data_IF_093050741858
#
_entry.id   IF_093050741858
#
_cell.length_a   1.000
_cell.length_b   1.000
_cell.length_c   1.000
_cell.angle_alpha   90.00
_cell.angle_beta   90.00
_cell.angle_gamma   90.00
#
_symmetry.space_group_name_H-M   'P 1'
#
loop_
_entity.id
_entity.type
_entity.pdbx_description
1 polymer ?
#
# COMPACT_ATOMS: atom_id res chain seq x y z
N UNK A 1 36.20 -39.83 -16.00
CA UNK A 1 36.63 -38.36 -15.23
C UNK A 1 35.45 -38.25 -14.16
N UNK A 2 36.10 -38.65 -12.99
CA UNK A 2 35.56 -38.48 -11.93
C UNK A 2 36.28 -36.96 -11.18
N UNK A 3 35.57 -36.12 -10.77
CA UNK A 3 36.34 -35.10 -9.48
C UNK A 3 35.30 -34.66 -8.49
N UNK A 4 36.10 -35.17 -7.62
CA UNK A 4 35.79 -35.17 -5.90
C UNK A 4 35.39 -33.84 -5.11
N UNK A 5 34.56 -34.22 -3.90
CA UNK A 5 34.39 -33.83 -3.27
C UNK A 5 35.27 -32.73 -2.17
N UNK A 6 35.11 -31.89 -2.00
CA UNK A 6 35.62 -31.02 -0.63
C UNK A 6 34.06 -29.86 -0.44
N UNK A 7 33.43 -30.61 0.78
CA UNK A 7 33.41 -30.47 2.33
C UNK A 7 32.45 -29.15 2.46
N UNK A 8 31.43 -29.39 3.29
CA UNK A 8 31.18 -28.97 4.44
C UNK A 8 30.25 -29.22 5.37
N UNK A 9 30.88 -29.52 6.45
CA UNK A 9 30.72 -30.53 7.74
C UNK A 9 29.43 -30.51 8.11
N UNK A 10 29.09 -31.80 9.12
CA UNK A 10 28.06 -31.97 9.58
C UNK A 10 27.98 -31.45 11.00
N UNK A 11 27.01 -31.08 11.07
CA UNK A 11 27.10 -30.55 13.01
C UNK A 11 26.02 -31.32 13.82
N UNK A 12 26.80 -32.00 14.97
CA UNK A 12 25.68 -33.01 15.57
C UNK A 12 25.04 -32.11 16.24
N UNK A 13 24.23 -33.20 16.75
CA UNK A 13 22.93 -33.17 17.65
C UNK A 13 23.26 -33.46 19.11
N UNK A 14 24.21 -32.81 19.55
CA UNK A 14 24.12 -33.87 21.03
C UNK A 14 25.36 -32.74 21.85
N UNK A 15 24.10 -31.91 22.41
CA UNK A 15 24.83 -30.90 23.63
C UNK A 15 23.51 -29.72 23.69
N UNK A 16 22.13 -30.38 24.51
CA UNK A 16 21.55 -29.71 25.30
C UNK A 16 20.98 -30.46 26.24
N UNK A 17 21.45 -30.40 26.99
CA UNK A 17 20.93 -30.18 28.70
C UNK A 17 20.07 -29.09 29.10
N UNK A 18 18.96 -29.32 29.59
CA UNK A 18 18.05 -28.01 29.88
C UNK A 18 18.54 -27.82 31.83
N UNK A 19 19.60 -26.34 31.82
CA UNK A 19 19.46 -26.89 33.68
C UNK A 19 18.07 -25.54 33.85
N UNK A 20 17.21 -26.28 34.49
CA UNK A 20 16.30 -25.56 34.79
C UNK A 20 16.52 -24.40 35.69
N UNK A 21 16.39 -22.99 35.61
CA UNK A 21 16.68 -22.02 36.52
C UNK A 21 15.10 -22.03 37.39
N UNK A 22 15.06 -21.41 38.49
CA UNK A 22 13.66 -21.17 39.13
C UNK A 22 13.56 -19.63 39.31
N UNK A 23 14.40 -18.90 38.22
CA UNK A 23 14.14 -17.52 38.22
C UNK A 23 12.93 -17.01 37.12
N UNK A 24 11.86 -16.45 36.86
CA UNK A 24 11.28 -16.10 35.40
C UNK A 24 11.67 -15.19 34.67
N UNK A 25 12.68 -15.15 34.03
CA UNK A 25 13.53 -14.45 33.31
C UNK A 25 13.80 -15.11 32.01
N UNK A 26 13.10 -14.33 30.91
CA UNK A 26 14.06 -15.11 29.49
C UNK A 26 15.20 -14.70 29.41
N UNK A 27 16.05 -15.35 28.67
CA UNK A 27 17.41 -15.55 28.19
C UNK A 27 17.37 -14.17 27.25
N UNK A 28 17.93 -12.98 27.56
CA UNK A 28 18.29 -12.08 26.35
C UNK A 28 19.57 -12.95 25.66
N UNK A 29 18.84 -13.11 23.82
CA UNK A 29 20.13 -13.56 23.35
C UNK A 29 21.54 -12.39 22.89
N UNK A 30 22.23 -12.38 23.21
CA UNK A 30 23.70 -11.35 22.99
C UNK A 30 23.57 -11.83 21.34
N UNK A 31 23.82 -10.21 20.90
CA UNK A 31 24.06 -9.62 19.28
C UNK A 31 25.56 -9.35 19.88
N UNK A 32 26.61 -9.87 18.35
CA UNK A 32 27.50 -9.17 18.36
C UNK A 32 27.45 -7.49 18.15
N UNK A 33 27.98 -6.92 18.88
CA UNK A 33 28.31 -5.21 18.65
C UNK A 33 26.78 -4.41 19.09
N UNK A 34 26.09 -4.88 20.70
CA UNK A 34 25.65 -4.49 20.86
C UNK A 34 26.38 -3.18 21.53
N UNK A 35 25.57 -1.97 21.53
CA UNK A 35 26.10 -0.68 22.90
C UNK A 35 25.94 -1.58 24.41
N UNK A 36 26.55 -0.99 25.41
CA UNK A 36 26.48 -1.66 26.44
C UNK A 36 25.64 -1.22 27.33
N UNK A 37 24.61 -1.81 27.81
CA UNK A 37 23.42 -1.49 28.66
C UNK A 37 23.21 -0.58 29.66
N UNK A 38 22.46 0.35 29.27
CA UNK A 38 22.54 2.15 29.92
C UNK A 38 22.29 2.93 29.17
N UNK A 39 22.38 3.24 27.55
CA UNK A 39 22.34 4.43 26.87
C UNK A 39 21.20 4.67 25.88
N UNK A 40 20.60 4.08 25.98
CA UNK A 40 19.12 3.95 25.17
C UNK A 40 17.49 3.77 25.82
N UNK A 41 17.19 5.14 25.83
CA UNK A 41 15.53 4.64 26.19
C UNK A 41 14.57 3.86 25.31
N UNK A 42 13.96 3.31 25.95
CA UNK A 42 12.66 2.66 25.71
C UNK A 42 12.50 2.93 24.42
N UNK A 43 12.14 2.01 22.99
CA UNK A 43 11.86 3.23 22.27
C UNK A 43 12.35 3.15 20.98
N UNK A 44 13.83 3.77 21.28
CA UNK A 44 14.90 4.38 20.34
C UNK A 44 15.54 3.35 19.34
N UNK A 45 15.29 1.66 20.18
CA UNK A 45 16.03 1.20 19.00
C UNK A 45 14.91 0.28 18.52
N UNK A 46 13.34 0.60 18.61
CA UNK A 46 12.17 0.28 17.34
C UNK A 46 12.77 1.13 16.57
N UNK A 47 12.64 2.15 16.68
CA UNK A 47 12.86 3.55 15.28
C UNK A 47 13.97 3.06 14.75
N UNK A 48 15.27 2.58 15.29
CA UNK A 48 16.84 3.00 14.32
C UNK A 48 16.42 1.52 13.66
N UNK A 49 15.95 0.79 14.41
CA UNK A 49 15.46 -0.63 13.41
C UNK A 49 14.25 -0.35 12.63
N UNK A 50 13.48 -0.29 13.16
CA UNK A 50 12.32 0.58 11.57
C UNK A 50 13.18 1.44 10.22
N UNK A 51 13.72 2.31 10.54
CA UNK A 51 14.05 3.12 9.58
C UNK A 51 15.61 1.91 8.58
N UNK A 52 15.95 1.64 9.51
CA UNK A 52 17.34 0.72 8.56
C UNK A 52 16.59 -0.71 7.49
N UNK A 53 15.86 -1.80 8.56
CA UNK A 53 15.36 -2.87 7.69
C UNK A 53 14.29 -2.46 6.52
N UNK A 54 13.59 -0.99 6.82
CA UNK A 54 12.79 -0.86 5.82
C UNK A 54 13.49 -0.05 4.45
N UNK A 55 14.24 0.86 4.71
CA UNK A 55 15.14 1.34 4.13
C UNK A 55 15.86 0.02 2.91
N UNK A 56 16.53 -0.64 3.77
CA UNK A 56 17.23 -2.11 2.65
C UNK A 56 16.72 -2.96 2.25
N UNK A 57 15.20 -3.17 2.87
CA UNK A 57 13.86 -3.90 1.72
C UNK A 57 13.68 -2.71 0.65
N UNK A 58 13.56 -1.44 0.79
CA UNK A 58 13.29 -0.75 -0.45
C UNK A 58 13.93 -0.93 -0.71
N UNK A 59 15.08 -0.56 -0.97
CA UNK A 59 16.89 -1.02 -1.54
C UNK A 59 16.30 -1.80 -2.74
N UNK A 60 16.56 -2.95 -2.00
CA UNK A 60 16.85 -4.34 -2.19
C UNK A 60 15.34 -4.53 -3.22
N UNK A 61 14.76 -3.79 -3.16
CA UNK A 61 13.51 -4.41 -4.28
C UNK A 61 13.35 -3.22 -5.42
N UNK A 62 14.32 -2.98 -5.73
CA UNK A 62 14.43 -1.89 -7.05
C UNK A 62 14.57 -2.32 -8.59
N UNK A 63 13.80 -2.76 -9.36
CA UNK A 63 13.49 -2.54 -11.07
C UNK A 63 14.01 -0.94 -11.48
N UNK A 64 14.32 -1.29 -12.79
CA UNK A 64 15.32 -0.11 -13.49
C UNK A 64 14.42 0.96 -13.23
N UNK A 65 15.08 2.41 -12.21
CA UNK A 65 15.07 3.59 -11.83
C UNK A 65 15.10 4.42 -13.61
N UNK A 66 14.13 5.00 -13.90
CA UNK A 66 14.18 5.94 -15.11
C UNK A 66 14.68 7.34 -14.60
N UNK A 67 15.96 7.70 -14.77
CA UNK A 67 17.09 8.57 -14.03
C UNK A 67 15.78 9.87 -14.35
N UNK A 68 15.22 10.67 -13.70
CA UNK A 68 15.47 12.26 -12.67
C UNK A 68 14.30 12.44 -11.96
N UNK A 69 15.02 13.31 -10.89
CA UNK A 69 14.17 14.20 -10.21
C UNK A 69 13.14 13.14 -8.67
N UNK A 70 13.45 13.38 -7.73
CA UNK A 70 13.00 13.15 -6.48
C UNK A 70 12.19 14.26 -5.99
N UNK A 71 12.23 15.66 -6.74
CA UNK A 71 11.56 16.56 -6.32
C UNK A 71 10.30 16.57 -7.54
N UNK A 72 9.64 17.39 -6.71
CA UNK A 72 7.87 17.31 -7.75
C UNK A 72 8.12 18.38 -8.60
N UNK A 73 8.21 18.31 -10.28
CA UNK A 73 8.56 19.44 -10.98
C UNK A 73 7.03 19.90 -10.77
N UNK A 74 7.61 21.66 -10.78
CA UNK A 74 6.44 22.90 -10.89
C UNK A 74 5.15 21.84 -11.62
N UNK A 75 3.59 22.05 -10.88
CA UNK A 75 2.56 21.15 -11.95
C UNK A 75 2.33 19.77 -12.48
N UNK A 76 3.48 19.14 -11.27
CA UNK A 76 3.36 17.52 -11.60
C UNK A 76 2.07 16.85 -10.10
N UNK A 77 0.74 16.38 -10.89
CA UNK A 77 0.45 15.83 -9.49
C UNK A 77 1.18 14.61 -9.49
N UNK A 78 1.86 14.19 -8.02
CA UNK A 78 2.20 12.47 -7.46
C UNK A 78 1.05 11.82 -6.45
N UNK A 79 1.16 10.61 -7.33
CA UNK A 79 -0.30 9.76 -7.04
C UNK A 79 0.31 8.50 -6.71
N UNK A 80 0.09 7.78 -5.34
CA UNK A 80 0.45 6.71 -5.14
C UNK A 80 -0.91 6.22 -4.89
N UNK A 81 -0.98 4.90 -5.84
CA UNK A 81 -1.79 3.53 -5.92
C UNK A 81 -1.41 2.76 -5.22
N UNK A 82 -2.29 1.97 -4.46
CA UNK A 82 -2.35 0.78 -3.53
C UNK A 82 -3.55 0.02 -3.78
N UNK A 83 -3.04 -1.60 -4.26
CA UNK A 83 -4.09 -2.61 -4.34
C UNK A 83 -3.78 -3.46 -3.22
N UNK A 84 -4.70 -3.46 -2.15
CA UNK A 84 -4.83 -4.00 -1.28
C UNK A 84 -4.93 -5.62 -1.38
N UNK A 85 -3.90 -6.50 -0.85
CA UNK A 85 -5.15 -7.74 -0.79
C UNK A 85 -5.45 -8.97 0.20
N UNK A 86 -6.04 -9.75 0.41
CA UNK A 86 -6.59 -10.21 1.59
C UNK A 86 -5.26 -11.47 1.98
N UNK A 87 -5.15 -11.72 1.10
CA UNK A 87 -4.01 -12.88 1.31
C UNK A 87 -2.75 -13.19 0.08
N UNK A 88 -2.86 -11.56 -0.73
CA UNK A 88 -1.79 -12.05 -1.92
C UNK A 88 -0.90 -10.41 -1.36
N UNK A 89 0.19 -10.05 -2.12
CA UNK A 89 1.08 -9.35 -1.50
C UNK A 89 0.60 -8.28 -2.06
N UNK A 90 0.53 -6.95 -1.34
CA UNK A 90 0.29 -6.06 -1.18
C UNK A 90 0.66 -4.92 -2.66
N UNK A 91 0.04 -4.69 -3.72
CA UNK A 91 0.73 -3.59 -4.76
C UNK A 91 0.57 -2.27 -4.55
N UNK A 92 2.11 -1.76 -4.92
CA UNK A 92 2.25 -0.38 -4.75
C UNK A 92 2.56 0.40 -6.04
N UNK A 93 2.14 1.61 -6.46
CA UNK A 93 2.69 2.15 -7.42
C UNK A 93 2.63 3.79 -7.59
N UNK A 94 3.79 4.37 -7.76
CA UNK A 94 3.79 5.65 -7.87
C UNK A 94 3.61 6.31 -9.46
N UNK A 95 3.18 7.34 -9.46
CA UNK A 95 2.65 7.89 -10.70
C UNK A 95 3.25 9.16 -10.58
N UNK A 96 3.27 10.00 -11.54
CA UNK A 96 3.11 11.13 -11.62
C UNK A 96 2.28 11.93 -13.23
N UNK A 97 1.76 13.35 -13.10
CA UNK A 97 1.09 13.47 -14.07
C UNK A 97 1.50 14.87 -14.55
N UNK A 98 1.04 15.72 -15.46
CA UNK A 98 1.04 17.39 -15.29
C UNK A 98 -0.49 17.41 -16.16
N UNK A 99 -1.34 16.36 -16.43
CA UNK A 99 -2.38 16.66 -17.25
C UNK A 99 -1.98 16.48 -18.62
N UNK A 100 -1.13 15.76 -19.19
CA UNK A 100 -0.79 15.50 -20.51
C UNK A 100 -0.22 14.46 -20.67
N UNK A 101 0.77 14.50 -20.08
CA UNK A 101 1.93 13.33 -19.96
C UNK A 101 1.81 12.68 -18.54
N UNK A 102 1.90 11.57 -18.13
CA UNK A 102 2.04 10.73 -17.23
C UNK A 102 3.34 9.78 -17.18
N UNK A 103 4.34 9.56 -15.94
CA UNK A 103 5.22 8.81 -16.25
C UNK A 103 5.32 7.96 -14.88
N UNK A 104 5.75 7.24 -14.18
CA UNK A 104 6.20 6.06 -13.15
C UNK A 104 7.42 6.18 -12.98
N UNK A 105 7.44 6.44 -11.54
CA UNK A 105 9.24 6.48 -10.08
C UNK A 105 8.93 5.35 -10.21
N UNK A 106 7.92 4.75 -9.63
CA UNK A 106 8.27 3.68 -8.28
C UNK A 106 7.11 2.13 -8.43
N UNK A 107 7.56 1.40 -8.54
CA UNK A 107 6.53 0.48 -8.38
C UNK A 107 6.51 -1.04 -7.41
N UNK A 108 6.21 -1.73 -7.43
CA UNK A 108 6.64 -2.85 -6.52
C UNK A 108 5.28 -3.19 -5.69
N UNK A 109 5.20 -5.08 -5.36
CA UNK A 109 4.66 -5.56 -4.88
C UNK A 109 5.22 -6.66 -2.86
N UNK A 110 4.59 -5.73 -1.79
CA UNK A 110 4.82 -6.19 -0.62
C UNK A 110 4.20 -7.52 -0.01
N UNK A 111 4.99 -9.12 -0.61
CA UNK A 111 4.26 -9.84 -0.03
C UNK A 111 5.17 -10.25 1.11
N UNK A 112 3.75 -9.91 2.09
CA UNK A 112 3.87 -10.36 3.71
C UNK A 112 3.67 -11.89 3.78
N UNK A 113 4.74 -12.41 4.43
CA UNK A 113 4.79 -14.19 4.81
C UNK A 113 4.40 -14.49 5.94
N UNK A 114 3.06 -15.15 6.02
CA UNK A 114 2.48 -15.48 7.53
C UNK A 114 3.32 -16.76 7.31
N UNK A 115 4.11 -17.48 7.14
CA UNK A 115 5.02 -19.11 6.96
C UNK A 115 6.06 -18.91 7.57
N UNK A 116 6.96 -17.51 8.28
CA UNK A 116 7.70 -17.89 9.24
C UNK A 116 7.06 -17.77 10.75
N UNK A 117 8.04 -19.07 11.44
CA UNK A 117 7.61 -19.21 13.07
C UNK A 117 7.60 -18.45 13.65
N UNK A 118 6.27 -17.47 14.65
CA UNK A 118 5.95 -16.67 14.90
C UNK A 118 5.79 -15.29 14.39
N UNK A 119 5.19 -15.00 13.40
CA UNK A 119 4.62 -14.05 12.68
C UNK A 119 3.03 -14.38 12.69
N UNK A 120 2.27 -13.16 13.62
CA UNK A 120 1.30 -13.16 13.65
C UNK A 120 0.25 -11.97 13.10
N UNK A 121 -1.08 -11.94 12.56
CA UNK A 121 -1.54 -11.06 11.59
C UNK A 121 -0.99 -9.38 11.62
N UNK A 122 -0.83 -9.44 13.25
CA UNK A 122 -0.21 -7.95 12.98
C UNK A 122 1.06 -7.70 13.12
N UNK A 123 2.29 -8.55 13.18
CA UNK A 123 3.60 -7.98 12.42
C UNK A 123 3.38 -8.09 10.50
N UNK A 124 2.80 -8.61 10.16
CA UNK A 124 2.02 -8.35 8.76
C UNK A 124 1.48 -6.88 7.87
N UNK A 125 0.53 -6.34 9.10
CA UNK A 125 0.04 -5.49 9.19
C UNK A 125 1.04 -4.36 9.17
N UNK A 126 1.87 -4.33 10.29
CA UNK A 126 3.14 -3.36 10.23
C UNK A 126 3.83 -3.16 9.19
N UNK A 127 4.19 -4.43 8.88
CA UNK A 127 5.25 -4.53 7.45
C UNK A 127 4.61 -3.60 6.48
N UNK A 128 2.86 -3.76 5.98
CA UNK A 128 2.50 -3.10 4.88
C UNK A 128 2.48 -1.51 5.75
N UNK A 129 2.10 -1.37 6.63
CA UNK A 129 1.96 0.43 7.52
C UNK A 129 3.44 0.99 7.04
N UNK A 130 4.87 0.03 7.21
CA UNK A 130 6.11 0.55 7.73
C UNK A 130 6.36 0.59 5.89
N UNK A 131 6.00 0.07 5.39
CA UNK A 131 6.27 0.47 3.61
C UNK A 131 5.82 1.55 3.27
N UNK A 132 4.09 2.14 3.69
CA UNK A 132 3.43 2.80 3.11
C UNK A 132 3.90 3.86 3.61
N UNK A 133 4.18 4.11 5.04
CA UNK A 133 5.10 5.82 5.48
C UNK A 133 6.35 5.68 4.98
N UNK A 134 7.86 4.81 4.42
CA UNK A 134 8.32 4.88 3.50
C UNK A 134 8.00 5.32 2.34
N UNK A 135 7.03 4.91 1.74
CA UNK A 135 6.92 5.52 0.09
C UNK A 135 6.37 7.11 0.27
N UNK A 136 5.58 7.13 1.60
CA UNK A 136 5.03 8.69 1.48
C UNK A 136 6.21 9.17 2.10
N UNK A 137 6.93 9.37 3.26
CA UNK A 137 8.45 10.41 2.90
C UNK A 137 9.13 10.52 2.17
N UNK A 138 9.49 9.27 1.66
CA UNK A 138 10.52 9.55 -0.09
C UNK A 138 10.00 9.62 -0.93
N UNK A 139 8.47 9.76 -1.45
CA UNK A 139 8.01 10.60 -2.20
C UNK A 139 7.29 11.49 -2.54
N UNK A 140 6.63 11.88 -0.90
CA UNK A 140 5.62 12.98 -0.67
C UNK A 140 4.57 13.12 -1.88
N UNK A 141 3.75 12.00 -2.07
CA UNK A 141 2.74 12.06 -3.27
C UNK A 141 1.56 12.85 -2.54
N UNK A 142 1.22 13.59 -3.45
CA UNK A 142 -0.13 14.92 -2.98
C UNK A 142 -1.44 13.76 -2.58
N UNK A 143 -1.64 12.73 -3.50
CA UNK A 143 -2.73 12.31 -3.67
C UNK A 143 -2.70 10.79 -3.21
N UNK A 144 -3.15 9.27 -2.69
CA UNK A 144 -3.44 8.18 -2.50
C UNK A 144 -4.45 7.65 -3.40
N UNK A 145 -4.43 7.21 -4.13
CA UNK A 145 -5.21 5.79 -4.77
C UNK A 145 -5.85 5.00 -4.21
N UNK A 146 -6.95 4.06 -4.03
CA UNK A 146 -6.96 2.49 -3.32
C UNK A 146 -7.96 2.64 -4.10
N UNK A 147 -7.62 0.96 -4.17
CA UNK A 147 -8.81 0.12 -4.88
C UNK A 147 -9.76 -0.29 -3.85
N UNK A 148 -11.65 -0.56 -4.36
CA UNK A 148 -12.01 -0.21 -3.25
C UNK A 148 -12.41 -2.05 -2.84
N UNK A 149 -13.14 -2.58 -1.69
CA UNK A 149 -13.28 -3.92 -1.32
C UNK A 149 -14.60 -4.76 -1.67
N UNK A 150 -15.47 -3.80 -2.58
CA UNK A 150 -16.77 -4.98 -3.03
C UNK A 150 -16.55 -6.26 -4.38
N UNK A 151 -15.24 -6.81 -4.13
CA UNK A 151 -15.17 -8.09 -5.01
C UNK A 151 -14.90 -9.21 -4.08
N UNK A 152 -14.92 -9.23 -2.38
CA UNK A 152 -14.32 -10.67 -1.74
C UNK A 152 -15.71 -11.13 -1.60
N UNK A 153 -15.74 -12.26 -1.60
CA UNK A 153 -17.35 -13.69 -2.15
C UNK A 153 -17.08 -13.93 -0.16
N UNK A 154 -16.34 -14.11 0.10
CA UNK A 154 -15.82 -14.62 1.28
C UNK A 154 -15.80 -13.68 2.69
N UNK A 155 -16.43 -14.01 3.95
CA UNK A 155 -16.48 -12.97 5.08
C UNK A 155 -15.15 -13.05 5.37
N UNK A 156 -14.35 -14.25 5.51
CA UNK A 156 -12.88 -14.10 6.03
C UNK A 156 -11.83 -13.00 5.08
N UNK A 157 -12.11 -13.37 3.84
CA UNK A 157 -11.05 -12.81 2.92
C UNK A 157 -11.21 -10.94 2.79
N UNK A 158 -12.78 -10.80 3.32
CA UNK A 158 -13.31 -9.53 3.58
C UNK A 158 -12.73 -9.01 4.65
N UNK A 159 -12.95 -9.43 5.79
CA UNK A 159 -12.37 -9.07 6.84
C UNK A 159 -10.60 -8.82 6.85
N UNK A 160 -9.88 -9.81 6.32
CA UNK A 160 -8.69 -9.78 6.57
C UNK A 160 -8.21 -8.61 5.46
N UNK A 161 -8.77 -8.44 4.42
CA UNK A 161 -8.88 -7.29 3.23
C UNK A 161 -9.17 -5.45 4.08
N UNK A 162 -10.11 -5.85 4.96
CA UNK A 162 -10.04 -4.78 5.57
C UNK A 162 -9.85 -4.33 6.66
N UNK A 163 -9.20 -5.14 6.98
CA UNK A 163 -7.75 -4.56 8.33
C UNK A 163 -6.64 -4.07 7.19
N UNK A 164 -6.41 -4.56 6.37
CA UNK A 164 -5.08 -4.25 5.15
C UNK A 164 -5.41 -2.88 4.95
N UNK A 165 -6.78 -2.42 4.61
CA UNK A 165 -7.03 -0.78 4.57
C UNK A 165 -7.21 -0.22 5.49
N UNK A 166 -7.77 -0.83 6.77
CA UNK A 166 -8.10 0.06 7.81
C UNK A 166 -5.87 0.78 8.25
N UNK A 167 -5.15 -0.02 7.78
CA UNK A 167 -3.62 0.40 7.84
C UNK A 167 -3.03 1.00 6.60
N UNK A 168 -4.17 1.24 5.48
CA UNK A 168 -3.52 1.96 4.42
C UNK A 168 -4.11 3.07 4.63
N UNK A 169 -5.51 3.46 5.04
CA UNK A 169 -5.83 4.82 5.31
C UNK A 169 -5.57 5.43 6.89
N UNK A 170 -4.96 4.31 7.40
CA UNK A 170 -4.42 4.92 8.93
C UNK A 170 -2.86 5.95 8.31
N UNK A 171 -2.29 4.97 7.47
CA UNK A 171 -0.81 5.51 7.08
C UNK A 171 -0.77 6.70 6.59
N UNK A 172 -1.86 7.12 5.22
CA UNK A 172 -1.95 8.13 5.23
C UNK A 172 -3.11 9.18 5.38
N UNK A 173 -3.72 8.66 6.32
CA UNK A 173 -4.13 10.41 7.76
C UNK A 173 -2.52 10.55 8.43
N UNK A 174 -1.64 9.80 8.70
CA UNK A 174 -1.06 10.19 9.61
C UNK A 174 0.50 10.94 9.11
N UNK A 175 0.28 11.11 7.71
CA UNK A 175 1.15 12.02 6.77
C UNK A 175 -0.10 13.22 5.93
N UNK A 176 -1.19 13.34 6.62
CA UNK A 176 -1.87 14.28 5.73
C UNK A 176 -2.00 14.12 4.55
N UNK A 177 -2.48 13.09 3.95
CA UNK A 177 -2.34 12.72 2.47
C UNK A 177 -3.53 12.35 2.17
N UNK A 178 -4.47 12.79 1.08
CA UNK A 178 -6.03 12.80 0.77
C UNK A 178 -5.97 11.61 -0.38
N UNK A 179 -6.96 10.94 0.30
CA UNK A 179 -7.29 9.37 0.06
C UNK A 179 -8.40 9.44 -0.73
N UNK A 180 -8.41 8.70 -2.08
CA UNK A 180 -9.60 8.61 -3.12
C UNK A 180 -9.64 7.01 -3.42
N UNK A 181 -11.04 6.53 -3.15
CA UNK A 181 -11.15 4.88 -3.57
C UNK A 181 -11.96 4.92 -4.76
N UNK A 182 -11.42 3.84 -5.48
CA UNK A 182 -12.42 3.25 -6.79
C UNK A 182 -12.88 2.12 -7.02
N UNK A 183 -13.60 1.86 -7.25
CA UNK A 183 -14.52 0.42 -7.58
C UNK A 183 -13.71 -0.24 -8.65
N UNK A 184 -13.31 -1.63 -8.63
CA UNK A 184 -12.59 -2.31 -9.62
C UNK A 184 -12.87 -1.94 -10.86
N UNK A 185 -14.58 -1.91 -11.37
CA UNK A 185 -14.87 -1.84 -12.28
C UNK A 185 -14.44 -0.43 -13.28
N UNK A 186 -14.49 0.89 -12.13
CA UNK A 186 -14.65 2.17 -12.41
C UNK A 186 -12.85 2.11 -13.05
N UNK A 187 -12.15 1.90 -12.34
CA UNK A 187 -10.32 1.31 -12.75
C UNK A 187 -10.68 0.90 -13.93
N UNK A 188 -10.52 -0.60 -14.21
CA UNK A 188 -10.92 -1.04 -16.04
C UNK A 188 -11.51 -0.25 -16.91
N UNK A 189 -12.92 0.43 -16.61
CA UNK A 189 -13.35 1.34 -17.37
C UNK A 189 -12.70 2.86 -17.98
N UNK A 190 -11.87 3.33 -17.01
CA UNK A 190 -10.77 4.27 -16.96
C UNK A 190 -9.73 3.97 -17.73
N UNK A 191 -9.26 2.75 -17.89
CA UNK A 191 -8.15 2.63 -18.36
C UNK A 191 -8.28 1.52 -19.67
N UNK A 192 -9.20 0.89 -20.16
CA UNK A 192 -9.05 -0.11 -21.13
C UNK A 192 -10.21 0.36 -21.58
N UNK A 193 -10.92 0.79 -21.20
CA UNK A 193 -12.40 1.78 -22.01
C UNK A 193 -13.79 0.91 -21.68
N UNK A 194 -13.50 -0.19 -20.69
CA UNK A 194 -14.69 -1.33 -20.27
C UNK A 194 -14.54 -1.57 -19.29
N UNK A 195 -15.54 -2.02 -18.57
CA UNK A 195 -15.71 -2.51 -16.66
C UNK A 195 -15.14 -4.05 -16.92
N UNK A 196 -15.19 -4.83 -18.31
CA UNK A 196 -14.90 -6.18 -18.23
C UNK A 196 -13.29 -6.30 -18.62
N UNK A 197 -12.38 -5.53 -18.86
CA UNK A 197 -11.13 -5.51 -18.92
C UNK A 197 -10.38 -6.74 -18.26
N UNK A 198 -9.73 -8.00 -18.74
CA UNK A 198 -9.27 -8.91 -18.02
C UNK A 198 -7.64 -8.24 -17.56
N UNK A 199 -7.20 -9.12 -17.22
CA UNK A 199 -5.56 -9.01 -16.01
C UNK A 199 -4.36 -8.49 -17.35
N UNK A 200 -4.69 -9.45 -18.43
CA UNK A 200 -3.57 -9.35 -18.98
C UNK A 200 -3.72 -8.00 -20.27
N UNK A 201 -5.15 -7.61 -20.21
CA UNK A 201 -5.34 -6.09 -20.94
C UNK A 201 -4.89 -5.39 -20.18
N UNK A 202 -4.99 -4.97 -18.72
CA UNK A 202 -5.09 -3.84 -17.92
C UNK A 202 -3.44 -3.92 -17.56
N UNK A 203 -2.81 -5.03 -17.80
CA UNK A 203 -0.98 -5.05 -17.64
C UNK A 203 -0.48 -4.26 -19.35
N UNK A 204 -1.16 -4.50 -20.52
CA UNK A 204 -1.47 -4.11 -21.75
C UNK A 204 -1.09 -2.69 -21.53
N UNK A 205 -2.41 -2.52 -21.11
CA UNK A 205 -2.74 -0.81 -21.33
C UNK A 205 -1.69 -0.07 -20.10
N UNK A 206 -1.61 -0.37 -18.97
CA UNK A 206 -0.65 0.44 -18.09
C UNK A 206 0.68 0.54 -19.11
N UNK A 207 0.89 -0.29 -19.55
CA UNK A 207 2.38 -0.38 -20.29
C UNK A 207 2.42 0.53 -21.05
N UNK A 208 1.52 0.73 -22.02
CA UNK A 208 1.09 1.49 -23.38
C UNK A 208 0.88 3.06 -22.40
N UNK A 209 0.28 3.14 -21.28
CA UNK A 209 -0.19 4.48 -21.07
C UNK A 209 1.17 5.13 -20.19
N UNK A 210 2.13 4.28 -19.56
CA UNK A 210 3.50 4.41 -18.89
C UNK A 210 4.94 4.81 -20.11
N UNK A 211 4.53 4.00 -21.17
CA UNK A 211 5.58 4.73 -21.78
C UNK A 211 6.51 3.41 -21.81
N UNK A 212 6.58 2.13 -20.93
CA UNK A 212 6.78 1.51 -20.61
C UNK A 212 7.61 0.14 -21.59
N UNK A 213 8.68 -0.09 -21.44
CA UNK A 213 9.67 -1.25 -22.48
C UNK A 213 9.21 -2.46 -21.93
N UNK A 214 9.05 -2.57 -20.68
CA UNK A 214 8.12 -4.46 -20.39
C UNK A 214 6.72 -4.03 -20.13
N UNK A 215 6.55 -5.46 -19.47
CA UNK A 215 5.22 -5.13 -18.48
C UNK A 215 5.61 -5.36 -17.45
N UNK A 216 5.05 -4.20 -16.41
CA UNK A 216 5.30 -4.18 -14.76
C UNK A 216 5.15 -5.87 -14.26
N UNK A 217 6.10 -6.42 -13.74
CA UNK A 217 6.16 -7.37 -12.57
C UNK A 217 6.49 -7.13 -11.48
N UNK A 218 5.87 -7.31 -10.41
CA UNK A 218 4.77 -8.61 -10.22
C UNK A 218 3.35 -7.77 -10.83
N UNK A 219 2.38 -8.51 -11.17
CA UNK A 219 1.02 -8.66 -11.37
C UNK A 219 0.84 -7.83 -10.65
N UNK A 220 0.33 -7.81 -9.26
CA UNK A 220 0.14 -7.16 -8.37
C UNK A 220 0.50 -5.31 -8.07
N UNK A 221 1.26 -5.15 -8.65
CA UNK A 221 2.08 -4.27 -8.87
C UNK A 221 1.12 -3.43 -10.23
N UNK A 222 0.93 -3.61 -11.30
CA UNK A 222 0.37 -3.17 -12.60
C UNK A 222 -0.97 -3.53 -12.05
N UNK A 223 -1.86 -3.90 -11.39
CA UNK A 223 -2.83 -3.11 -10.61
C UNK A 223 -2.87 -1.97 -9.68
N UNK A 224 -2.09 -1.78 -8.87
CA UNK A 224 -1.50 -0.86 -7.91
C UNK A 224 -1.23 0.10 -9.08
N UNK A 225 -0.61 0.12 -10.18
CA UNK A 225 -0.38 1.41 -11.16
C UNK A 225 -1.25 1.99 -11.97
N UNK A 226 -2.74 0.91 -12.10
CA UNK A 226 -3.74 1.51 -12.66
C UNK A 226 -4.41 1.78 -12.09
N UNK A 227 -4.53 1.75 -10.62
CA UNK A 227 -5.49 2.28 -9.86
C UNK A 227 -4.90 4.01 -9.38
N UNK A 228 -3.47 4.04 -9.50
CA UNK A 228 -2.64 5.72 -9.62
C UNK A 228 -3.42 6.17 -11.29
N UNK A 229 -3.22 5.88 -11.64
CA UNK A 229 -3.27 6.21 -13.32
C UNK A 229 -4.72 6.80 -13.62
N UNK A 230 -6.17 6.04 -13.14
CA UNK A 230 -6.86 5.99 -12.67
C UNK A 230 -7.69 7.46 -11.79
N UNK A 231 -6.85 7.60 -11.03
CA UNK A 231 -7.15 8.72 -10.38
C UNK A 231 -6.23 10.02 -11.05
N UNK A 232 -5.34 10.20 -11.69
CA UNK A 232 -4.94 10.55 -12.45
C UNK A 232 -5.49 11.38 -13.77
N UNK A 233 -6.11 10.32 -14.42
CA UNK A 233 -7.16 10.16 -15.84
C UNK A 233 -8.41 10.93 -15.36
N UNK A 234 -9.00 10.80 -13.90
CA UNK A 234 -10.12 11.45 -13.55
C UNK A 234 -9.95 12.85 -13.40
N UNK A 235 -8.61 13.05 -12.80
CA UNK A 235 -8.82 14.38 -12.57
C UNK A 235 -8.39 15.18 -13.29
N UNK A 236 -7.46 14.37 -14.53
CA UNK A 236 -7.44 15.51 -15.59
C UNK A 236 -8.21 15.87 -16.29
N UNK A 237 -9.69 14.57 -16.81
CA UNK A 237 -11.12 14.56 -17.00
C UNK A 237 -11.67 15.47 -16.23
N UNK A 238 -11.70 15.75 -15.20
CA UNK A 238 -12.53 16.53 -14.63
C UNK A 238 -12.03 18.25 -14.51
N UNK A 239 -10.59 18.37 -14.65
CA UNK A 239 -10.06 19.89 -15.17
C UNK A 239 -10.56 20.28 -16.48
N UNK A 240 -10.26 19.08 -17.41
CA UNK A 240 -10.65 19.39 -18.95
C UNK A 240 -11.89 19.86 -18.91
N UNK A 241 -12.99 19.12 -18.37
CA UNK A 241 -14.52 19.50 -18.58
C UNK A 241 -15.03 20.49 -17.14
N UNK A 242 -14.18 20.78 -15.92
CA UNK A 242 -14.77 21.88 -15.65
C UNK A 242 -15.96 20.84 -14.24
N UNK A 243 -15.38 20.02 -14.15
CA UNK A 243 -16.71 18.82 -13.45
C UNK A 243 -16.09 19.56 -11.84
N UNK A 244 -17.21 19.63 -11.18
CA UNK A 244 -16.78 19.45 -9.36
C UNK A 244 -16.19 18.14 -8.58
N UNK A 245 -15.52 18.68 -7.49
CA UNK A 245 -14.83 17.63 -7.14
C UNK A 245 -15.94 16.55 -6.42
N UNK A 246 -16.07 15.49 -6.43
CA UNK A 246 -17.17 14.75 -5.23
C UNK A 246 -17.54 15.08 -4.21
N UNK A 247 -16.37 15.27 -3.32
CA UNK A 247 -17.04 15.61 -1.80
C UNK A 247 -17.71 17.13 -1.81
N UNK A 248 -17.76 17.80 -3.22
CA UNK A 248 -18.93 18.90 -2.90
C UNK A 248 -20.08 18.60 -2.78
N UNK A 249 -20.57 17.13 -3.28
CA UNK A 249 -21.68 16.45 -3.56
C UNK A 249 -22.12 15.63 -2.17
N UNK A 250 -21.79 15.94 -1.41
CA UNK A 250 -21.62 15.17 0.07
C UNK A 250 -22.51 16.24 1.44
N UNK A 251 -23.17 17.36 0.53
CA UNK A 251 -24.17 18.30 1.37
C UNK A 251 -25.25 17.28 1.63
N UNK A 252 -25.47 16.74 2.57
CA UNK A 252 -26.78 15.83 2.92
C UNK A 252 -28.08 16.95 2.24
N UNK A 253 -28.74 17.22 1.77
CA UNK A 253 -30.33 17.67 1.61
C UNK A 253 -31.02 17.31 2.49
N UNK A 254 -30.68 18.23 3.81
CA UNK A 254 -31.59 18.09 4.42
C UNK A 254 -33.16 18.26 4.39
N UNK A 255 -33.84 17.67 4.10
CA UNK A 255 -35.47 18.21 3.96
C UNK A 255 -35.75 18.85 4.91
N UNK A 256 -35.30 20.04 5.22
CA UNK A 256 -36.27 20.84 5.57
C UNK A 256 -37.67 21.01 5.61
N UNK A 257 -38.67 20.67 6.40
CA UNK A 257 -40.17 21.19 6.52
C UNK A 257 -40.90 20.08 5.91
N UNK A 258 -41.43 19.60 6.94
CA UNK A 258 -43.01 19.09 7.43
C UNK A 258 -43.18 20.20 7.81
N UNK A 259 -43.76 21.05 8.13
CA UNK A 259 -44.11 22.53 8.48
C UNK A 259 -46.02 22.15 8.06
N UNK A 260 -46.32 21.93 9.34
CA UNK A 260 -47.97 22.64 9.84
C UNK A 260 -49.33 21.83 8.65
N UNK A 261 -49.72 20.55 9.29
CA UNK A 261 -51.28 20.33 9.26
C UNK A 261 -51.51 21.30 10.25
N UNK A 262 -51.94 22.45 9.93
CA UNK A 262 -53.24 22.83 11.27
C UNK A 262 -54.56 23.28 10.33
N UNK A 263 -55.54 22.58 10.61
CA UNK A 263 -57.01 22.31 10.47
C UNK A 263 -57.61 23.54 11.24
N UNK A 264 -57.78 24.57 11.18
CA UNK A 264 -59.23 25.44 11.67
C UNK A 264 -60.48 25.33 10.97
N UNK A 265 -61.28 24.06 11.23
CA UNK A 265 -63.21 24.41 11.30
C UNK A 265 -63.38 23.41 12.28
N UNK A 266 -64.63 23.74 13.17
CA UNK A 266 -65.34 24.82 13.44
C UNK A 266 -66.53 24.66 14.69
N UNK A 267 -67.21 24.88 15.62
CA UNK A 267 -67.67 24.55 16.49
C UNK A 267 -69.46 24.70 16.53
N UNK A 268 -69.91 23.71 16.36
CA UNK A 268 -71.85 23.84 16.40
C UNK A 268 -71.86 22.99 17.94
#
# INVERSE_FOLDING_TARGET
MQINALAFGKFSESEFRPLRNRSGRFPFFWLPNAPPPGLVRPGALTKLWRERNVRRKIEAMKPATTSRETAPSKGWIRVLGVDPAAAGPTGYGIVEGDGRRCRMLRYGALKVTSKKPGNDDGSALQEVHGLLCGLIEEFAPDVMAVEDIFSALNVRTALRLAEVRGVVLLAAAQHSVEVHSYAPRKVKATIAGHGHADKRQMQIMVRAILSMNSTPEPPDAADALAVALCHLLMEQARRRFGLPREKEFAKPRCRAGVRGLGSPASPI
#
